data_IF_722952666647
#
_entry.id   IF_722952666647
#
_cell.length_a   1.000
_cell.length_b   1.000
_cell.length_c   1.000
_cell.angle_alpha   90.00
_cell.angle_beta   90.00
_cell.angle_gamma   90.00
#
_symmetry.space_group_name_H-M   'P 1'
#
loop_
_entity.id
_entity.type
_entity.pdbx_description
1 polymer ?
#
# COMPACT_ATOMS: atom_id res chain seq x y z
N UNK A 1 11.36 -4.29 10.55
CA UNK A 1 10.01 -4.60 10.21
C UNK A 1 9.45 -5.31 10.89
N UNK A 2 8.20 -4.64 11.18
CA UNK A 2 7.14 -5.17 12.22
C UNK A 2 5.63 -6.01 11.62
N UNK A 3 5.62 -6.10 10.51
CA UNK A 3 4.61 -6.39 9.65
C UNK A 3 3.51 -5.64 9.87
N UNK A 4 3.46 -4.13 10.09
CA UNK A 4 2.28 -3.66 10.17
C UNK A 4 2.17 -2.23 9.02
N UNK A 5 1.23 -2.07 8.57
CA UNK A 5 1.20 -0.93 6.99
C UNK A 5 0.80 0.35 8.35
N UNK A 6 2.11 1.17 8.73
CA UNK A 6 1.76 2.52 9.02
C UNK A 6 2.48 3.46 8.65
N UNK A 7 2.27 4.45 9.01
CA UNK A 7 3.07 6.05 8.72
C UNK A 7 4.68 5.97 8.20
N UNK A 8 5.32 5.25 9.28
CA UNK A 8 6.45 4.88 8.45
C UNK A 8 6.66 4.00 6.90
N UNK A 9 5.71 2.91 6.91
CA UNK A 9 5.83 2.34 5.70
C UNK A 9 5.31 2.93 4.61
N UNK A 10 4.46 4.15 5.14
CA UNK A 10 3.47 4.72 3.99
C UNK A 10 4.86 5.81 3.96
N UNK A 11 5.54 6.14 4.46
CA UNK A 11 6.43 7.20 3.86
C UNK A 11 7.38 6.71 3.13
N UNK A 12 7.92 5.54 3.85
CA UNK A 12 9.02 4.60 2.89
C UNK A 12 8.86 4.22 1.40
N UNK A 13 7.29 4.22 1.59
CA UNK A 13 6.86 3.85 -0.08
C UNK A 13 6.83 5.16 -0.90
N UNK A 14 6.36 6.16 -0.20
CA UNK A 14 6.30 7.76 -0.64
C UNK A 14 7.50 8.20 -1.55
N UNK A 15 8.87 7.86 -0.90
CA UNK A 15 10.04 8.09 -1.05
C UNK A 15 10.47 7.12 -2.22
N UNK A 16 10.49 6.18 -2.06
CA UNK A 16 10.43 4.84 -3.36
C UNK A 16 9.99 5.23 -4.41
N UNK A 17 8.91 5.72 -4.44
CA UNK A 17 8.35 6.19 -5.59
C UNK A 17 8.20 7.62 -6.17
N UNK A 18 8.99 8.02 -5.44
CA UNK A 18 8.97 9.82 -6.00
C UNK A 18 7.99 10.87 -5.55
N UNK A 19 7.10 10.42 -4.30
CA UNK A 19 5.88 10.97 -3.95
C UNK A 19 6.06 12.11 -3.52
N UNK A 20 4.78 12.91 -2.39
CA UNK A 20 5.24 14.08 -1.88
C UNK A 20 5.16 12.49 -0.04
N UNK A 21 5.86 12.81 0.46
CA UNK A 21 6.30 12.23 1.98
C UNK A 21 5.62 12.75 3.23
N UNK A 22 4.30 12.26 3.32
CA UNK A 22 3.81 13.16 4.37
C UNK A 22 3.22 11.90 5.37
N UNK A 23 3.11 10.45 4.86
CA UNK A 23 2.67 9.27 5.80
C UNK A 23 1.69 8.88 5.96
N UNK A 24 1.01 9.61 4.53
CA UNK A 24 -0.96 9.13 4.77
C UNK A 24 -1.04 8.77 3.07
N UNK A 25 -2.28 8.23 3.34
CA UNK A 25 -3.20 7.57 2.33
C UNK A 25 -4.24 7.93 2.36
N UNK A 26 -4.33 9.03 1.00
CA UNK A 26 -5.49 10.14 1.04
C UNK A 26 -6.80 9.78 0.69
N UNK A 27 -7.86 10.18 0.98
CA UNK A 27 -9.13 9.50 0.50
C UNK A 27 -9.79 8.27 -0.58
N UNK A 28 -9.38 7.66 0.28
CA UNK A 28 -10.20 6.20 0.66
C UNK A 28 -11.03 5.68 1.19
N UNK A 29 -11.54 4.95 0.50
CA UNK A 29 -13.32 4.67 0.78
C UNK A 29 -13.06 3.11 1.69
N UNK A 30 -13.97 2.81 2.64
CA UNK A 30 -13.96 2.10 3.88
C UNK A 30 -13.82 0.38 3.35
N UNK A 31 -12.96 0.17 3.27
CA UNK A 31 -12.70 -1.66 3.03
C UNK A 31 -12.00 -2.05 3.55
N UNK A 32 -11.92 -3.36 3.73
CA UNK A 32 -11.04 -4.00 4.85
C UNK A 32 -9.54 -3.90 4.46
N UNK A 33 -9.23 -3.76 3.05
CA UNK A 33 -7.66 -3.35 3.00
C UNK A 33 -7.77 -2.27 3.59
N UNK A 34 -8.22 -0.81 3.48
CA UNK A 34 -8.07 0.53 3.75
C UNK A 34 -7.88 0.85 5.55
N UNK A 35 -8.75 -0.56 5.93
CA UNK A 35 -8.97 -0.09 7.75
C UNK A 35 -7.96 -1.19 7.92
N UNK A 36 -7.22 -1.88 7.27
CA UNK A 36 -5.96 -2.58 7.95
C UNK A 36 -4.19 -1.56 7.88
N UNK A 37 -4.86 -1.11 7.30
CA UNK A 37 -3.40 0.48 7.28
C UNK A 37 -3.66 1.69 8.54
N UNK A 38 -2.88 1.79 8.62
CA UNK A 38 -2.85 3.10 9.65
C UNK A 38 -1.96 4.09 9.02
N UNK A 39 -2.99 5.52 9.76
CA UNK A 39 -2.58 6.69 8.86
C UNK A 39 -3.73 6.52 7.63
N UNK A 40 -4.38 6.32 7.28
CA UNK A 40 -5.54 6.10 5.67
C UNK A 40 -6.37 7.25 6.32
N UNK A 41 -6.23 8.30 5.60
CA UNK A 41 -7.90 9.74 5.62
C UNK A 41 -8.94 8.87 4.62
N UNK A 42 -10.09 9.03 5.18
CA UNK A 42 -11.35 8.19 4.51
C UNK A 42 -11.97 9.46 3.83
N UNK A 43 -12.43 8.87 2.65
CA UNK A 43 -12.90 10.19 1.91
C UNK A 43 -14.17 9.51 0.98
N UNK A 44 -14.85 9.87 0.05
CA UNK A 44 -15.66 9.73 -0.94
C UNK A 44 -14.97 8.58 -2.17
N UNK A 45 -13.69 9.04 -2.08
CA UNK A 45 -12.79 8.09 -3.29
C UNK A 45 -12.81 8.69 -4.73
N UNK A 46 -13.32 10.04 -4.63
CA UNK A 46 -13.39 10.44 -6.03
C UNK A 46 -12.29 10.58 -6.56
N UNK A 47 -11.15 11.19 -5.98
CA UNK A 47 -9.81 11.87 -6.19
C UNK A 47 -8.57 9.95 -6.03
N UNK A 48 -8.76 9.79 -4.75
CA UNK A 48 -7.80 8.72 -4.58
C UNK A 48 -6.48 9.05 -4.37
N UNK A 49 -5.78 8.45 -3.89
CA UNK A 49 -4.52 7.95 -3.33
C UNK A 49 -3.72 8.46 -4.38
N UNK A 50 -3.10 9.55 -4.32
CA UNK A 50 -1.83 9.49 -5.56
C UNK A 50 -0.62 8.78 -4.93
N UNK A 51 0.13 7.88 -3.78
CA UNK A 51 0.52 7.51 -3.76
C UNK A 51 -0.08 5.99 -4.15
N UNK A 52 -1.17 5.36 -3.77
CA UNK A 52 -1.88 4.37 -4.29
C UNK A 52 -1.64 4.32 -6.14
N UNK A 53 -2.03 5.17 -6.76
CA UNK A 53 -2.14 5.16 -7.80
C UNK A 53 -0.72 5.13 -8.73
N UNK A 54 0.36 5.54 -7.92
CA UNK A 54 1.79 5.37 -8.44
C UNK A 54 2.08 3.35 -8.13
N UNK A 55 1.87 3.01 -6.65
CA UNK A 55 1.90 1.81 -6.41
C UNK A 55 0.60 0.87 -7.51
N UNK A 56 -0.17 0.86 -7.70
CA UNK A 56 -1.04 0.54 -8.67
C UNK A 56 -0.25 0.58 -10.40
N UNK A 57 0.31 2.25 -10.98
CA UNK A 57 1.05 1.53 -11.85
C UNK A 57 2.27 0.65 -12.50
N UNK A 58 3.04 0.17 -10.47
CA UNK A 58 3.93 -0.81 -10.67
C UNK A 58 3.33 -1.97 -10.81
N UNK A 59 2.30 -2.11 -10.48
CA UNK A 59 1.49 -3.01 -9.99
C UNK A 59 0.74 -3.83 -11.24
N UNK A 60 0.45 -2.73 -11.79
CA UNK A 60 0.01 -3.22 -13.25
C UNK A 60 -1.94 -3.43 -13.37
N UNK A 61 -2.33 -2.59 -11.69
CA UNK A 61 -3.38 -2.42 -11.88
C UNK A 61 -4.13 -1.11 -12.28
N UNK A 62 -5.49 -0.99 -12.16
CA UNK A 62 -6.40 0.56 -12.38
C UNK A 62 -5.68 1.19 -11.74
N UNK A 63 -5.39 2.54 -11.90
CA UNK A 63 -5.33 3.58 -11.22
C UNK A 63 -5.80 4.59 -11.09
N UNK A 64 -6.63 4.02 -10.14
CA UNK A 64 -8.07 4.69 -9.27
C UNK A 64 -7.62 5.22 -7.82
N UNK A 65 -6.71 4.92 -7.66
CA UNK A 65 -5.61 5.43 -6.27
C UNK A 65 -6.66 4.92 -4.89
N UNK A 66 -7.24 3.80 -5.13
CA UNK A 66 -8.28 3.46 -4.14
C UNK A 66 -7.33 1.99 -3.84
N UNK A 67 -6.95 1.63 -2.03
CA UNK A 67 -6.22 0.05 -2.17
C UNK A 67 -8.09 -1.07 -1.93
N UNK A 68 -7.49 -1.92 -2.17
CA UNK A 68 -8.44 -3.00 -2.05
C UNK A 68 -8.38 -4.24 -2.22
N UNK A 69 -8.99 -5.15 -2.20
CA UNK A 69 -8.40 -6.84 -2.82
C UNK A 69 -7.53 -7.34 -4.30
N UNK A 70 -7.80 -6.15 -5.06
CA UNK A 70 -7.48 -6.50 -6.71
C UNK A 70 -5.57 -5.95 -6.54
N UNK A 71 -5.89 -4.44 -5.95
CA UNK A 71 -4.29 -3.95 -5.78
C UNK A 71 -3.12 -4.66 -4.74
N UNK A 72 -4.24 -4.82 -3.51
CA UNK A 72 -3.29 -6.33 -2.65
C UNK A 72 -2.62 -7.27 -3.30
N UNK A 73 -4.17 -7.86 -3.86
CA UNK A 73 -3.31 -9.11 -5.00
C UNK A 73 -2.24 -8.40 -5.83
N UNK A 74 -2.58 -7.46 -6.35
CA UNK A 74 -1.60 -7.20 -7.40
C UNK A 74 0.00 -7.48 -6.62
N UNK A 75 0.16 -6.60 -5.44
CA UNK A 75 1.03 -6.14 -5.04
C UNK A 75 1.85 -7.26 -4.23
N UNK A 76 1.09 -8.27 -3.60
CA UNK A 76 1.42 -9.65 -3.53
C UNK A 76 1.84 -10.40 -4.69
N UNK A 77 1.52 -10.70 -5.33
CA UNK A 77 2.05 -11.11 -6.69
C UNK A 77 3.65 -10.64 -6.96
N UNK A 78 3.61 -8.79 -7.26
CA UNK A 78 4.60 -8.00 -7.29
C UNK A 78 6.18 -8.50 -6.35
N UNK A 79 5.26 -8.80 -4.69
CA UNK A 79 6.26 -9.21 -4.04
C UNK A 79 6.67 -10.64 -4.12
N UNK A 80 6.24 -11.85 -4.89
CA UNK A 80 6.48 -12.86 -4.78
C UNK A 80 6.04 -13.54 -3.81
N UNK A 81 4.79 -13.93 -2.98
CA UNK A 81 4.08 -14.21 -1.96
C UNK A 81 2.88 -14.29 -2.12
N UNK A 82 2.22 -15.13 -1.44
CA UNK A 82 0.83 -15.99 -1.69
C UNK A 82 -0.10 -14.71 -1.59
N UNK A 83 -0.98 -14.78 -2.66
CA UNK A 83 -1.59 -13.82 -3.69
C UNK A 83 -3.48 -14.02 -2.73
N UNK A 84 -3.94 -13.86 -1.34
CA UNK A 84 -4.97 -13.88 -0.95
C UNK A 84 -5.81 -12.39 -1.14
N UNK A 85 -5.24 -11.50 -1.42
CA UNK A 85 -5.71 -9.88 -1.24
C UNK A 85 -6.29 -9.56 -0.15
N UNK A 86 -5.26 -9.95 1.02
CA UNK A 86 -5.63 -9.66 2.33
C UNK A 86 -4.36 -8.38 3.20
N UNK A 87 -4.87 -7.86 3.83
CA UNK A 87 -3.84 -7.47 4.39
C UNK A 87 -4.19 -8.04 5.99
N UNK A 88 -3.57 -8.50 6.03
CA UNK A 88 -3.09 -9.38 7.65
C UNK A 88 -3.07 -8.44 9.01
N UNK A 89 -3.69 -8.43 9.78
CA UNK A 89 -3.36 -7.76 11.00
C UNK A 89 -3.35 -8.53 12.45
N UNK A 90 -2.83 -8.50 13.52
CA UNK A 90 -1.34 -6.98 13.26
C UNK A 90 -0.11 -7.14 12.63
N UNK A 91 0.02 -8.78 12.24
CA UNK A 91 1.11 -9.06 11.20
C UNK A 91 1.00 -9.56 10.50
N UNK A 92 1.28 -8.82 9.41
CA UNK A 92 1.36 -8.94 7.97
C UNK A 92 2.63 -9.76 7.39
N UNK A 93 2.70 -10.96 6.92
CA UNK A 93 3.55 -11.10 5.68
C UNK A 93 3.94 -10.12 4.42
N UNK A 94 2.76 -9.87 3.87
CA UNK A 94 2.60 -9.11 2.56
C UNK A 94 3.28 -7.56 3.05
N UNK A 95 3.10 -6.48 3.94
CA UNK A 95 3.45 -6.07 5.13
C UNK A 95 5.35 -5.82 5.05
N UNK A 96 5.56 -7.19 5.79
CA UNK A 96 6.97 -7.25 5.98
C UNK A 96 8.08 -7.49 4.37
N UNK A 97 7.22 -8.07 3.93
CA UNK A 97 8.00 -8.00 2.56
C UNK A 97 8.14 -6.89 1.43
N UNK A 98 6.93 -5.62 2.14
CA UNK A 98 7.08 -4.55 1.52
C UNK A 98 8.08 -3.71 2.26
N UNK A 99 8.08 -3.80 3.23
CA UNK A 99 9.17 -3.40 3.95
C UNK A 99 10.76 -3.67 3.76
N UNK A 100 11.04 -5.10 4.23
CA UNK A 100 12.23 -5.54 3.23
C UNK A 100 12.71 -4.87 1.70
N UNK A 101 11.71 -4.95 0.68
CA UNK A 101 12.12 -4.41 -0.36
C UNK A 101 12.18 -2.92 -0.64
N UNK A 102 11.29 -2.08 0.82
CA UNK A 102 11.69 -0.86 0.52
C UNK A 102 13.10 -0.26 1.57
N UNK A 103 13.61 -1.27 2.45
CA UNK A 103 14.51 -1.15 3.21
C UNK A 103 15.77 -1.02 2.50
N UNK A 104 15.83 -2.10 1.15
CA UNK A 104 16.94 -2.72 0.62
C UNK A 104 17.09 -1.34 -0.63
N UNK A 105 16.26 -0.45 -0.74
CA UNK A 105 16.56 0.29 -1.61
C UNK A 105 16.23 -0.05 -3.13
N UNK A 106 15.53 -1.29 -3.39
CA UNK A 106 14.94 -1.96 -4.60
C UNK A 106 13.84 -1.02 -4.73
N UNK A 107 13.69 -0.29 -6.16
CA UNK A 107 12.47 -0.56 -6.95
C UNK A 107 11.17 -0.83 -6.43
N UNK A 108 10.47 0.14 -5.71
CA UNK A 108 8.83 -1.02 -5.62
C UNK A 108 8.26 -1.42 -7.00
#
# INVERSE_FOLDING_TARGET
>A
MDGRWGPQTTRALQDAISSVTDGVISDQTRNQSSRAIIGVEFGNGRNGSLVIKRLQRIVGTKQDGLIGPNTVRALQKHLGIVQDGVISTPNSAMVRALQQRLNIGKAV
#
